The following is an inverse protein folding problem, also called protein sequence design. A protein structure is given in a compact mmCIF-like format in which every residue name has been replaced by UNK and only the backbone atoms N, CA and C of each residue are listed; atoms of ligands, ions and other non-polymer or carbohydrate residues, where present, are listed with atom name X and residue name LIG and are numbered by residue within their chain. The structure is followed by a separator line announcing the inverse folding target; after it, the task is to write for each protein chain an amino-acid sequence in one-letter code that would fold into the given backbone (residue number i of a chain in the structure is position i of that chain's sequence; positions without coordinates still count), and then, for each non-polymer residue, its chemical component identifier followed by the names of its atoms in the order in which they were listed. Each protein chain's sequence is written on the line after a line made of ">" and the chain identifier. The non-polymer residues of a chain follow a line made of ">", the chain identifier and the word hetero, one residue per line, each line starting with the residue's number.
data_IF_633215453093
#
_entry.id   IF_633215453093
#
_cell.length_a   1.000
_cell.length_b   1.000
_cell.length_c   1.000
_cell.angle_alpha   90.00
_cell.angle_beta   90.00
_cell.angle_gamma   90.00
#
_symmetry.space_group_name_H-M   'P 1'
#
loop_
_entity.id
_entity.type
_entity.pdbx_description
1 polymer ?
#
# COMPACT_ATOMS: atom_id res chain seq x y z
N UNK A 1 8.65 6.04 9.72
CA UNK A 1 8.89 7.13 8.57
C UNK A 1 8.02 6.69 7.08
N UNK A 2 6.80 7.57 6.59
CA UNK A 2 6.57 7.86 5.95
C UNK A 2 7.65 8.36 3.97
N UNK A 3 8.11 7.57 3.60
CA UNK A 3 8.93 7.31 2.40
C UNK A 3 7.93 8.13 1.14
N UNK A 4 8.67 9.17 0.67
CA UNK A 4 7.92 9.82 -0.58
C UNK A 4 8.18 9.32 -1.71
N UNK A 5 8.00 9.05 -2.69
CA UNK A 5 8.03 8.24 -4.06
C UNK A 5 7.64 8.96 -5.04
N UNK A 6 8.04 9.57 -6.23
CA UNK A 6 8.17 10.34 -7.50
C UNK A 6 8.10 9.23 -8.79
N UNK A 7 7.23 10.00 -9.52
CA UNK A 7 7.33 9.51 -10.92
C UNK A 7 6.62 10.17 -11.79
N UNK A 8 7.16 10.29 -13.01
CA UNK A 8 6.59 10.82 -14.07
C UNK A 8 5.94 10.07 -15.72
N UNK A 9 5.91 8.94 -15.41
CA UNK A 9 4.99 7.87 -15.96
C UNK A 9 3.68 8.24 -16.17
N UNK A 10 3.06 7.13 -14.87
CA UNK A 10 1.47 7.58 -14.95
C UNK A 10 1.13 7.01 -13.40
N UNK A 11 0.18 6.90 -13.05
CA UNK A 11 -0.61 6.42 -12.11
C UNK A 11 -0.90 5.08 -12.19
N UNK A 12 -0.82 4.85 -12.90
CA UNK A 12 -0.75 3.26 -13.58
C UNK A 12 0.32 2.10 -13.32
N UNK A 13 1.25 3.49 -13.40
CA UNK A 13 3.00 2.76 -13.38
C UNK A 13 3.56 3.43 -12.68
N UNK A 14 3.96 3.17 -11.64
CA UNK A 14 5.02 4.34 -10.69
C UNK A 14 5.84 4.15 -10.92
N UNK A 15 7.47 4.76 -11.08
CA UNK A 15 8.86 4.75 -10.96
C UNK A 15 8.73 4.98 -9.37
N UNK A 16 9.96 4.06 -8.62
CA UNK A 16 10.44 3.98 -7.17
C UNK A 16 11.39 5.20 -7.57
N UNK A 17 11.52 6.36 -7.63
CA UNK A 17 12.25 7.24 -7.43
C UNK A 17 12.16 7.89 -6.01
N UNK A 18 13.14 7.92 -5.10
CA UNK A 18 13.21 8.65 -4.05
C UNK A 18 12.88 9.90 -3.71
N UNK A 19 13.16 10.89 -4.73
CA UNK A 19 13.83 12.23 -5.10
C UNK A 19 13.31 12.72 -6.12
N UNK A 20 12.45 13.72 -5.96
CA UNK A 20 12.14 14.56 -7.35
C UNK A 20 12.86 15.00 -8.52
N UNK A 21 14.47 15.02 -8.29
CA UNK A 21 15.67 15.38 -9.32
C UNK A 21 15.36 13.83 -10.16
N UNK A 22 15.82 13.08 -9.87
CA UNK A 22 15.90 11.53 -10.30
C UNK A 22 14.41 11.46 -11.39
N UNK A 23 13.14 12.28 -11.13
CA UNK A 23 11.73 12.16 -11.45
C UNK A 23 11.99 13.15 -13.04
N UNK A 24 12.73 14.17 -13.04
CA UNK A 24 13.16 15.21 -13.55
C UNK A 24 14.06 14.55 -14.56
N UNK A 25 14.96 13.95 -14.38
CA UNK A 25 16.23 13.89 -14.98
C UNK A 25 15.63 12.36 -15.89
N UNK A 26 14.94 11.70 -15.69
CA UNK A 26 14.40 9.99 -16.27
C UNK A 26 13.36 11.30 -16.95
N UNK A 27 12.53 12.06 -16.90
CA UNK A 27 12.10 13.13 -17.84
C UNK A 27 12.50 13.46 -18.47
N UNK A 28 13.96 14.43 -18.43
CA UNK A 28 14.92 14.94 -19.39
C UNK A 28 15.26 14.00 -20.15
N UNK A 29 15.66 12.55 -19.93
CA UNK A 29 16.79 11.47 -20.58
C UNK A 29 15.12 11.05 -21.71
N UNK A 30 14.32 10.91 -21.15
CA UNK A 30 12.98 10.65 -22.23
C UNK A 30 12.37 11.79 -23.08
N UNK A 31 12.81 12.68 -22.83
CA UNK A 31 12.66 14.03 -23.92
C UNK A 31 11.39 14.56 -23.31
N UNK A 32 10.39 14.81 -21.94
CA UNK A 32 9.71 15.36 -21.60
C UNK A 32 9.81 16.27 -20.49
N UNK A 33 11.15 16.40 -20.04
CA UNK A 33 11.21 17.65 -19.09
C UNK A 33 10.86 19.10 -20.23
N UNK A 34 9.28 19.06 -20.34
CA UNK A 34 9.10 20.80 -20.30
C UNK A 34 8.32 21.23 -19.47
N UNK A 35 8.15 22.52 -19.49
CA UNK A 35 7.58 23.19 -18.33
C UNK A 35 6.02 22.95 -18.97
N UNK A 36 5.45 22.27 -17.69
CA UNK A 36 3.63 22.49 -17.67
C UNK A 36 3.06 20.70 -18.07
N UNK A 37 4.68 20.00 -17.96
CA UNK A 37 4.44 18.71 -17.62
C UNK A 37 4.08 18.32 -16.19
N UNK A 38 3.23 16.85 -16.11
CA UNK A 38 3.23 16.70 -14.66
C UNK A 38 4.48 15.30 -14.28
N UNK A 39 4.67 15.87 -13.15
CA UNK A 39 4.71 14.17 -12.20
C UNK A 39 4.35 14.18 -11.32
N UNK A 40 4.08 12.81 -11.24
CA UNK A 40 3.17 12.35 -9.64
C UNK A 40 4.41 12.25 -8.25
N UNK A 41 3.56 13.00 -7.27
CA UNK A 41 4.24 12.49 -5.83
C UNK A 41 3.20 11.74 -5.11
N UNK A 42 3.81 10.91 -4.08
CA UNK A 42 3.33 9.95 -3.29
C UNK A 42 3.87 9.41 -1.65
N UNK A 43 2.91 9.25 -0.91
CA UNK A 43 3.81 8.42 0.22
C UNK A 43 3.50 6.64 0.21
N UNK A 44 4.70 6.05 -0.01
CA UNK A 44 5.03 4.84 0.42
C UNK A 44 4.27 3.83 1.54
N UNK A 45 3.17 3.75 1.44
CA UNK A 45 2.54 2.68 2.77
C UNK A 45 3.28 1.57 2.57
N UNK A 46 3.69 0.89 3.35
CA UNK A 46 4.85 -0.35 3.54
C UNK A 46 2.91 -1.52 4.09
N UNK A 47 2.62 -2.46 3.39
CA UNK A 47 1.85 -4.05 3.53
C UNK A 47 2.03 -4.69 4.39
N UNK A 48 1.54 -5.29 5.03
CA UNK A 48 2.01 -6.40 6.22
C UNK A 48 0.78 -7.50 5.08
N UNK A 49 1.62 -8.93 5.19
CA UNK A 49 1.14 -9.75 4.81
C UNK A 49 -0.51 -10.25 5.44
N UNK A 50 -0.66 -10.11 7.02
CA UNK A 50 -1.23 -10.41 7.75
C UNK A 50 -3.11 -9.62 7.33
N UNK A 51 -2.91 -8.09 6.26
CA UNK A 51 -3.96 -7.48 5.85
C UNK A 51 -4.59 -8.42 4.54
N UNK A 52 -4.07 -9.34 3.94
CA UNK A 52 -4.29 -10.01 2.99
C UNK A 52 -4.15 -11.98 3.23
N UNK A 53 -4.06 -12.21 4.71
CA UNK A 53 -4.04 -13.41 4.82
C UNK A 53 -5.53 -14.09 5.28
N UNK A 54 -6.40 -14.93 5.60
CA UNK A 54 -7.30 -14.95 5.93
C UNK A 54 -7.21 -14.80 7.74
N UNK A 55 -7.97 -14.13 8.09
CA UNK A 55 -8.59 -14.30 9.50
C UNK A 55 -9.30 -15.25 9.91
N UNK A 56 -9.95 -15.44 11.34
CA UNK A 56 -10.38 -16.52 11.86
C UNK A 56 -11.72 -16.14 11.30
N UNK A 57 -12.52 -15.75 11.38
CA UNK A 57 -13.67 -15.39 10.69
C UNK A 57 -13.99 -16.02 8.93
N UNK A 58 -12.79 -15.85 8.22
CA UNK A 58 -12.96 -16.17 7.20
C UNK A 58 -12.59 -18.17 7.36
N UNK A 59 -11.63 -17.94 7.60
CA UNK A 59 -11.18 -19.86 8.49
C UNK A 59 -12.90 -20.41 8.66
N UNK A 60 -13.04 -19.39 9.57
CA UNK A 60 -14.67 -20.46 10.29
C UNK A 60 -15.55 -20.61 8.80
N UNK A 61 -16.15 -19.41 8.59
CA UNK A 61 -16.86 -19.41 7.21
C UNK A 61 -16.32 -20.38 6.57
N UNK A 62 -15.52 -20.49 5.87
CA UNK A 62 -14.82 -21.62 5.23
C UNK A 62 -15.11 -23.11 5.61
N UNK A 63 -15.09 -23.28 6.53
CA UNK A 63 -15.34 -24.76 7.38
C UNK A 63 -16.63 -25.19 7.08
N UNK A 64 -17.49 -24.00 7.15
CA UNK A 64 -19.19 -24.30 7.76
C UNK A 64 -18.96 -24.47 6.08
N UNK A 65 -18.62 -23.78 5.07
CA UNK A 65 -19.26 -24.04 3.70
C UNK A 65 -18.58 -25.03 3.39
N UNK A 66 -17.45 -25.70 3.65
CA UNK A 66 -16.96 -27.28 3.23
C UNK A 66 -18.31 -28.19 4.13
N UNK A 67 -18.55 -28.15 5.33
CA UNK A 67 -19.30 -29.29 5.85
C UNK A 67 -20.96 -29.01 5.48
N UNK A 68 -21.35 -27.42 5.06
CA UNK A 68 -22.36 -27.70 4.11
C UNK A 68 -22.52 -28.26 2.98
N UNK A 69 -20.98 -28.05 2.14
CA UNK A 69 -21.11 -28.65 0.60
C UNK A 69 -21.02 -30.10 0.60
N UNK A 70 -20.31 -31.17 2.36
CA UNK A 70 -20.31 -32.42 2.15
C UNK A 70 -21.40 -32.74 2.63
N UNK A 71 -22.22 -32.23 3.50
CA UNK A 71 -23.28 -32.74 4.46
C UNK A 71 -24.92 -32.22 4.10
N UNK A 72 -24.86 -31.22 3.20
CA UNK A 72 -25.94 -30.61 2.48
C UNK A 72 -27.10 -29.79 4.45
N UNK A 73 -28.29 -30.20 4.24
CA UNK A 73 -28.93 -29.48 5.06
C UNK A 73 -28.65 -30.47 6.64
N UNK A 74 -27.74 -31.86 6.87
CA UNK A 74 -27.81 -32.60 7.59
C UNK A 74 -26.17 -31.85 8.60
N UNK A 75 -25.82 -30.56 8.07
CA UNK A 75 -24.90 -29.77 8.55
C UNK A 75 -25.44 -28.98 10.25
N UNK A 76 -26.39 -29.73 10.43
CA UNK A 76 -27.02 -29.09 12.07
C UNK A 76 -25.89 -29.25 13.09
N UNK A 77 -25.98 -28.66 13.99
CA UNK A 77 -24.97 -28.99 15.51
C UNK A 77 -23.45 -28.60 15.04
N UNK A 78 -23.09 -28.49 13.73
CA UNK A 78 -21.51 -27.82 13.88
C UNK A 78 -21.44 -26.74 14.61
N UNK A 79 -20.24 -26.51 15.00
CA UNK A 79 -19.72 -25.31 16.36
C UNK A 79 -18.94 -24.35 15.15
N UNK A 80 -19.13 -24.17 13.93
CA UNK A 80 -18.37 -23.62 13.19
C UNK A 80 -18.18 -21.46 13.34
N UNK A 81 -18.83 -21.50 12.57
CA UNK A 81 -18.80 -19.22 12.93
C UNK A 81 -19.32 -19.04 13.94
N UNK A 82 -20.30 -19.57 13.91
CA UNK A 82 -21.73 -19.32 14.49
C UNK A 82 -21.69 -19.37 16.23
N UNK A 83 -20.77 -20.65 16.93
CA UNK A 83 -21.14 -21.33 17.88
C UNK A 83 -19.42 -21.26 18.56
N UNK A 84 -18.29 -21.13 18.06
CA UNK A 84 -16.93 -21.18 18.57
C UNK A 84 -17.58 -19.26 19.88
N UNK A 85 -16.30 -19.71 20.75
CA UNK A 85 -16.37 -18.46 22.03
C UNK A 85 -15.33 -17.50 21.30
N UNK A 86 -15.64 -16.58 21.73
CA UNK A 86 -14.44 -15.08 20.94
C UNK A 86 -13.17 -15.48 21.57
N UNK A 87 -12.82 -15.33 22.75
CA UNK A 87 -11.83 -16.33 22.94
C UNK A 87 -10.95 -17.48 21.94
N UNK A 88 -11.37 -18.13 21.59
CA UNK A 88 -11.16 -18.96 20.87
C UNK A 88 -10.90 -18.87 19.26
N UNK A 89 -11.34 -17.82 19.24
CA UNK A 89 -11.45 -16.91 17.60
C UNK A 89 -10.63 -16.35 17.98
N UNK A 90 -10.18 -15.20 19.00
CA UNK A 90 -9.06 -14.40 19.01
C UNK A 90 -7.83 -15.45 19.09
N UNK A 91 -7.89 -16.53 19.65
CA UNK A 91 -6.70 -17.28 19.95
C UNK A 91 -6.20 -17.95 18.32
N UNK A 92 -7.35 -18.49 17.23
CA UNK A 92 -7.10 -18.44 16.36
C UNK A 92 -6.41 -17.41 15.30
N UNK A 93 -7.33 -16.08 15.17
CA UNK A 93 -6.77 -14.69 14.72
C UNK A 93 -5.13 -14.77 15.19
N UNK A 94 -4.61 -14.99 16.32
CA UNK A 94 -3.65 -14.44 16.83
C UNK A 94 -2.02 -16.27 16.02
N UNK A 95 -2.92 -16.89 16.05
CA UNK A 95 -2.12 -18.30 15.29
C UNK A 95 -1.94 -17.87 14.22
N UNK A 96 -2.75 -17.21 13.36
CA UNK A 96 -2.73 -17.23 12.00
C UNK A 96 -1.84 -15.90 11.72
N UNK A 97 -1.87 -14.76 12.49
CA UNK A 97 -1.14 -13.70 12.21
C UNK A 97 0.20 -13.97 12.74
N UNK A 98 0.64 -14.32 13.29
CA UNK A 98 1.66 -14.69 13.92
C UNK A 98 2.11 -15.77 12.81
N UNK A 99 1.42 -16.74 12.36
CA UNK A 99 2.32 -17.04 11.13
C UNK A 99 2.52 -16.90 10.04
N UNK A 100 1.23 -15.79 9.69
CA UNK A 100 1.66 -15.00 8.07
C UNK A 100 2.90 -13.74 8.63
N UNK A 101 2.87 -13.35 9.82
CA UNK A 101 4.47 -12.43 9.52
C UNK A 101 5.47 -12.93 10.15
N UNK A 102 5.62 -14.44 10.14
CA UNK A 102 6.72 -14.93 10.60
C UNK A 102 7.04 -15.72 8.98
N UNK A 103 6.37 -15.91 8.37
CA UNK A 103 6.33 -17.07 7.14
C UNK A 103 6.38 -16.21 5.59
N UNK A 104 5.56 -14.97 5.67
CA UNK A 104 5.15 -14.63 4.21
C UNK A 104 5.90 -12.75 4.32
N UNK A 105 5.94 -12.55 3.35
CA UNK A 105 6.86 -11.06 2.86
C UNK A 105 6.38 -10.23 2.21
N UNK A 106 6.01 -8.94 1.65
CA UNK A 106 5.33 -8.75 0.81
C UNK A 106 6.45 -7.74 0.22
N UNK A 107 7.48 -7.68 -1.00
CA UNK A 107 7.84 -6.44 -1.58
C UNK A 107 7.46 -5.55 -2.08
N UNK A 108 6.39 -5.34 -2.13
CA UNK A 108 5.74 -4.38 -2.71
C UNK A 108 4.56 -3.45 -1.76
N UNK A 109 4.34 -1.96 -2.56
CA UNK A 109 3.95 -1.30 -1.57
C UNK A 109 2.41 -0.56 -1.98
N UNK A 110 1.75 0.24 -1.05
CA UNK A 110 -0.04 0.92 -1.78
C UNK A 110 1.48 2.16 -1.96
N UNK A 111 0.57 3.06 -2.59
CA UNK A 111 0.87 4.82 -2.60
C UNK A 111 -0.53 5.55 -1.98
N UNK A 112 -0.15 6.05 -0.87
CA UNK A 112 -1.45 7.36 -0.26
C UNK A 112 -1.00 8.36 -0.69
N UNK A 113 -1.86 9.54 -0.59
CA UNK A 113 -1.71 10.91 -0.69
C UNK A 113 -1.21 11.05 -2.02
N UNK A 114 -1.23 10.58 -3.40
CA UNK A 114 -0.82 10.45 -4.97
C UNK A 114 -1.42 12.07 -5.02
N UNK A 115 -0.36 12.69 -5.93
CA UNK A 115 -0.80 14.43 -5.91
C UNK A 115 0.26 14.46 -7.29
N UNK A 116 -0.56 15.15 -8.13
CA UNK A 116 0.03 15.50 -9.07
C UNK A 116 1.10 17.17 -9.15
N UNK A 117 1.83 17.10 -9.43
CA UNK A 117 3.20 17.86 -9.51
C UNK A 117 3.13 18.81 -11.00
N UNK A 118 2.96 20.22 -10.99
CA UNK A 118 3.28 20.64 -12.59
C UNK A 118 4.85 20.81 -12.72
N UNK A 119 5.50 20.72 -13.48
CA UNK A 119 6.81 20.89 -13.81
C UNK A 119 6.96 22.61 -13.80
N UNK A 120 7.51 23.16 -13.17
CA UNK A 120 7.52 25.01 -13.20
C UNK A 120 8.86 24.88 -13.92
N UNK A 121 9.12 25.93 -14.41
CA UNK A 121 10.28 26.67 -15.15
C UNK A 121 11.38 26.90 -13.46
N UNK A 122 10.86 27.12 -12.31
CA UNK A 122 11.52 27.30 -11.18
C UNK A 122 12.34 25.87 -11.05
N UNK A 123 11.60 24.70 -11.49
CA UNK A 123 11.65 23.20 -11.01
C UNK A 123 12.98 23.23 -11.80
N UNK A 124 12.97 23.38 -12.91
CA UNK A 124 13.60 23.04 -14.02
C UNK A 124 15.28 23.77 -13.98
N UNK A 125 14.90 25.21 -13.71
CA UNK A 125 16.11 26.23 -13.15
C UNK A 125 17.18 25.19 -12.06
N UNK A 126 16.14 24.96 -11.20
CA UNK A 126 17.18 24.41 -9.65
C UNK A 126 17.79 22.97 -10.37
N UNK A 127 17.11 22.17 -10.84
CA UNK A 127 17.52 20.99 -11.51
C UNK A 127 19.01 21.02 -12.08
N UNK A 128 18.59 22.10 -13.43
CA UNK A 128 19.88 22.19 -14.17
C UNK A 128 21.36 22.91 -13.13
N UNK A 129 20.71 23.94 -12.16
CA UNK A 129 21.76 24.52 -11.02
C UNK A 129 22.10 24.02 -9.99
N UNK A 130 21.41 22.34 -9.95
CA UNK A 130 21.76 21.37 -8.58
C UNK A 130 21.38 22.24 -7.38
N UNK A 131 20.33 22.48 -7.61
CA UNK A 131 20.15 23.04 -6.43
C UNK A 131 18.94 22.30 -5.95
N UNK A 132 18.03 22.24 -4.26
CA UNK A 132 16.86 21.52 -3.71
C UNK A 132 15.56 21.88 -5.22
N UNK A 133 14.72 21.18 -5.45
CA UNK A 133 13.70 21.24 -6.00
C UNK A 133 12.77 21.98 -5.43
N UNK A 134 11.90 23.20 -5.48
CA UNK A 134 11.09 23.37 -4.67
C UNK A 134 9.76 23.36 -5.36
N UNK A 135 9.60 22.02 -4.42
CA UNK A 135 8.18 21.57 -4.60
C UNK A 135 7.09 22.30 -3.78
N UNK A 136 5.89 22.15 -4.14
CA UNK A 136 4.28 22.55 -3.27
C UNK A 136 4.41 21.58 -1.88
N UNK A 137 3.76 22.63 -1.12
CA UNK A 137 3.86 21.75 -0.02
C UNK A 137 2.69 20.18 -0.40
N UNK A 138 3.30 19.39 0.63
CA UNK A 138 2.30 18.03 0.48
C UNK A 138 1.23 18.00 1.40
N UNK A 139 0.17 18.39 0.73
CA UNK A 139 -0.99 18.34 1.82
C UNK A 139 -1.21 16.95 2.10
N UNK A 140 -1.23 16.81 3.46
CA UNK A 140 -1.46 15.71 4.26
C UNK A 140 -0.16 14.85 4.74
N UNK A 141 0.58 15.71 5.31
CA UNK A 141 1.41 14.83 6.27
C UNK A 141 0.72 14.74 7.22
N UNK A 142 -0.47 13.83 7.34
CA UNK A 142 -1.11 13.37 8.92
C UNK A 142 0.17 12.15 9.76
N UNK A 143 0.72 12.98 10.61
CA UNK A 143 1.65 12.44 11.53
C UNK A 143 1.13 11.17 11.97
N UNK A 144 0.75 9.71 11.54
CA UNK A 144 0.49 9.28 12.12
C UNK A 144 0.80 8.96 13.55
N UNK A 145 0.02 9.55 14.66
CA UNK A 145 0.21 9.44 16.10
C UNK A 145 -0.01 7.63 16.04
N UNK A 146 0.70 6.43 16.25
CA UNK A 146 0.22 5.21 16.83
C UNK A 146 -0.07 5.53 18.47
N UNK A 147 -1.56 5.14 18.37
CA UNK A 147 -2.49 5.01 19.37
C UNK A 147 -2.20 3.46 19.92
#
# INVERSE_FOLDING_TARGET
>A
MTERIYSWQSDERWSDFSRPEQAIQDMQDNGFMVVGNIFLTGTKRPLTPTRFFPDAAEVLEHYDNNIYDSCGDYSEGNTGSDQISEEAQAELTKLLNDWAEKNLSLSFYEIENEQEVELTQEMVDAFLANKPIPLPEFKNMEVIHES
#
